data_IF_556593463036
#
_entry.id   IF_556593463036
#
_cell.length_a   1.000
_cell.length_b   1.000
_cell.length_c   1.000
_cell.angle_alpha   90.00
_cell.angle_beta   90.00
_cell.angle_gamma   90.00
#
_symmetry.space_group_name_H-M   'P 1'
#
loop_
_entity.id
_entity.type
_entity.pdbx_description
1 polymer ?
#
# COMPACT_ATOMS: atom_id res chain seq x y z
N UNK A 1 1.78 18.37 -4.42
CA UNK A 1 2.85 18.04 -5.01
C UNK A 1 3.89 17.36 -3.50
N UNK A 2 4.14 18.10 -2.80
CA UNK A 2 4.86 18.01 -1.31
C UNK A 2 4.41 16.75 -0.53
N UNK A 3 2.84 16.22 -0.70
CA UNK A 3 2.14 15.34 -0.01
C UNK A 3 2.22 14.24 -1.05
N UNK A 4 2.34 14.26 -2.09
CA UNK A 4 2.12 13.06 -3.05
C UNK A 4 3.24 12.37 -3.42
N UNK A 5 4.51 13.27 -3.13
CA UNK A 5 6.31 12.69 -3.76
C UNK A 5 6.49 12.08 -2.37
N UNK A 6 6.36 12.27 -1.33
CA UNK A 6 6.93 10.92 -0.24
C UNK A 6 5.49 9.29 -0.46
N UNK A 7 4.05 10.32 -0.56
CA UNK A 7 3.35 8.84 -0.25
C UNK A 7 4.09 7.87 -1.70
N UNK A 8 3.86 8.57 -3.16
CA UNK A 8 4.17 7.68 -3.98
C UNK A 8 5.42 6.93 -3.82
N UNK A 9 7.00 7.29 -3.80
CA UNK A 9 7.74 6.71 -3.14
C UNK A 9 7.59 5.47 -1.59
N UNK A 10 6.94 6.06 -0.85
CA UNK A 10 6.47 4.80 0.20
C UNK A 10 5.95 3.95 0.18
N UNK A 11 4.90 3.80 -0.61
CA UNK A 11 3.79 2.81 -1.37
C UNK A 11 4.48 2.34 -2.07
N UNK A 12 5.26 2.60 -2.82
CA UNK A 12 6.37 1.66 -4.08
C UNK A 12 7.42 1.03 -2.80
N UNK A 13 7.99 1.46 -1.98
CA UNK A 13 8.80 1.03 -1.38
C UNK A 13 8.20 -0.63 -0.52
N UNK A 14 7.13 -0.21 -0.28
CA UNK A 14 5.94 -0.57 0.80
C UNK A 14 5.38 -1.89 -0.16
N UNK A 15 5.36 -1.62 -1.44
CA UNK A 15 4.63 -3.15 -2.48
C UNK A 15 5.67 -3.47 -2.72
N UNK A 16 6.92 -3.06 -2.40
CA UNK A 16 8.18 -4.03 -3.08
C UNK A 16 8.48 -4.02 -4.45
N UNK A 17 8.08 -2.66 -5.13
CA UNK A 17 8.09 -2.05 -6.36
C UNK A 17 9.10 -1.42 -6.81
N UNK A 18 9.94 -1.32 -7.84
CA UNK A 18 10.87 0.03 -8.10
C UNK A 18 10.99 1.19 -7.61
N UNK A 19 11.49 2.14 -6.69
CA UNK A 19 10.92 3.77 -6.04
C UNK A 19 10.40 4.14 -7.17
N UNK A 20 11.20 4.44 -8.73
CA UNK A 20 10.78 4.71 -9.83
C UNK A 20 9.17 4.80 -10.27
N UNK A 21 8.84 3.71 -9.88
CA UNK A 21 7.66 3.13 -10.59
C UNK A 21 6.40 3.72 -9.78
N UNK A 22 6.56 4.29 -8.47
CA UNK A 22 5.70 4.42 -7.83
C UNK A 22 5.36 6.30 -8.31
N UNK A 23 6.91 6.97 -8.52
CA UNK A 23 6.30 8.53 -9.20
C UNK A 23 5.78 8.29 -10.64
N UNK A 24 6.78 7.65 -11.40
CA UNK A 24 5.39 7.32 -12.47
C UNK A 24 4.00 6.89 -12.27
N UNK A 25 3.72 5.93 -11.33
CA UNK A 25 2.17 6.21 -11.14
C UNK A 25 1.68 7.46 -10.89
N UNK A 26 2.08 7.77 -9.53
CA UNK A 26 1.83 9.54 -9.06
C UNK A 26 1.64 10.55 -10.85
N UNK A 27 2.55 10.30 -11.32
CA UNK A 27 2.35 11.37 -12.57
C UNK A 27 1.60 11.16 -13.19
N UNK A 28 1.22 9.32 -13.56
CA UNK A 28 0.64 9.03 -14.71
C UNK A 28 -0.98 9.64 -14.29
N UNK A 29 -1.29 9.16 -12.74
CA UNK A 29 -2.67 9.39 -12.19
C UNK A 29 -2.66 10.65 -12.37
N UNK A 30 -1.61 11.53 -11.58
CA UNK A 30 -2.47 13.28 -11.49
C UNK A 30 -2.48 13.82 -12.72
N UNK A 31 -1.91 13.82 -13.76
CA UNK A 31 -2.29 14.52 -15.33
C UNK A 31 -3.08 13.49 -16.05
N UNK A 32 -2.34 11.90 -16.57
CA UNK A 32 -3.56 12.07 -17.50
C UNK A 32 -5.10 11.19 -16.93
N UNK A 33 -5.09 10.47 -15.66
CA UNK A 33 -6.42 10.19 -14.93
C UNK A 33 -7.19 11.37 -14.62
N UNK A 34 -6.06 12.73 -14.30
CA UNK A 34 -7.27 13.59 -13.82
C UNK A 34 -7.31 14.29 -15.26
N UNK A 35 -7.12 14.00 -16.19
CA UNK A 35 -7.87 14.44 -17.24
C UNK A 35 -8.49 13.99 -18.21
N UNK A 36 -8.33 13.21 -18.18
CA UNK A 36 -9.67 11.43 -18.91
C UNK A 36 -10.57 11.67 -17.46
N UNK A 37 -10.55 11.90 -16.15
CA UNK A 37 -11.71 11.79 -15.46
C UNK A 37 -12.49 12.98 -15.74
N UNK A 38 -13.77 12.46 -15.58
CA UNK A 38 -14.60 13.19 -15.80
C UNK A 38 -14.96 13.79 -14.15
N UNK A 39 -14.35 13.55 -13.05
CA UNK A 39 -14.84 13.79 -11.97
C UNK A 39 -13.64 15.65 -11.32
N UNK A 40 -14.64 16.19 -10.69
CA UNK A 40 -13.44 17.60 -10.25
C UNK A 40 -12.90 17.30 -8.93
N UNK A 41 -13.13 16.07 -8.01
CA UNK A 41 -12.95 16.23 -6.80
C UNK A 41 -11.90 14.61 -6.78
N UNK A 42 -12.21 13.85 -7.56
CA UNK A 42 -11.51 12.34 -7.23
C UNK A 42 -9.82 13.15 -7.68
N UNK A 43 -9.20 12.22 -7.25
CA UNK A 43 -7.47 12.06 -7.08
C UNK A 43 -7.23 10.66 -7.20
N UNK A 44 -6.58 10.53 -8.34
CA UNK A 44 -6.05 9.14 -8.65
C UNK A 44 -4.60 9.34 -8.38
N UNK A 45 -3.86 7.93 -7.48
CA UNK A 45 -2.48 8.10 -7.60
C UNK A 45 -2.53 6.83 -6.50
N UNK A 46 -1.10 6.19 -6.22
CA UNK A 46 -0.89 4.74 -5.33
C UNK A 46 -1.79 4.77 -4.21
N UNK A 47 -2.56 3.41 -4.15
CA UNK A 47 -3.27 3.04 -3.31
C UNK A 47 -2.67 2.43 -2.10
N UNK A 48 -2.59 2.94 -0.81
CA UNK A 48 -1.91 1.89 0.13
C UNK A 48 -2.82 0.89 0.83
N UNK A 49 -3.89 0.81 0.23
CA UNK A 49 -4.97 -0.63 0.47
C UNK A 49 -4.67 -1.46 -0.70
N UNK A 50 -3.77 -1.70 -1.59
CA UNK A 50 -3.44 -2.65 -3.00
C UNK A 50 -2.04 -3.05 -2.23
N UNK A 51 -0.93 -2.16 -1.72
CA UNK A 51 0.27 -2.67 -1.41
C UNK A 51 0.46 -4.31 -0.94
N UNK A 52 0.04 -4.60 -0.30
CA UNK A 52 -0.40 -5.96 0.19
C UNK A 52 -0.58 -7.39 -0.82
N UNK A 53 -1.77 -6.90 -1.72
CA UNK A 53 -1.92 -7.54 -2.59
C UNK A 53 -0.88 -7.53 -3.76
N UNK A 54 -0.47 -6.44 -4.13
CA UNK A 54 1.31 -6.36 -5.11
C UNK A 54 2.54 -6.93 -4.38
N UNK A 55 2.46 -7.07 -3.23
CA UNK A 55 3.64 -7.14 -2.73
C UNK A 55 3.38 -9.05 -2.44
N UNK A 56 2.06 -9.54 -2.51
CA UNK A 56 1.68 -10.92 -2.58
C UNK A 56 2.02 -11.84 -4.24
N UNK A 57 1.49 -10.92 -4.90
CA UNK A 57 1.47 -11.02 -6.40
C UNK A 57 3.27 -10.77 -7.13
N UNK A 58 4.08 -9.95 -6.51
CA UNK A 58 5.22 -10.20 -7.11
C UNK A 58 5.99 -11.25 -6.51
N UNK A 59 6.10 -11.76 -4.96
CA UNK A 59 6.30 -12.88 -4.55
C UNK A 59 6.27 -14.28 -5.79
N UNK A 60 4.97 -14.25 -5.55
CA UNK A 60 4.36 -15.49 -7.02
C UNK A 60 4.79 -15.53 -8.09
N UNK A 61 5.54 -14.34 -8.22
CA UNK A 61 5.85 -14.01 -9.83
C UNK A 61 7.53 -14.24 -9.91
N UNK A 62 8.01 -14.71 -8.67
CA UNK A 62 9.40 -14.70 -8.34
C UNK A 62 10.00 -13.37 -8.76
N UNK A 63 9.46 -12.30 -7.94
CA UNK A 63 10.01 -10.65 -8.11
C UNK A 63 10.12 -10.23 -9.47
N UNK A 64 9.58 -10.95 -10.21
CA UNK A 64 9.45 -10.73 -11.91
C UNK A 64 8.67 -9.16 -12.50
N UNK A 65 9.08 -8.34 -12.41
CA UNK A 65 8.48 -7.20 -11.83
C UNK A 65 7.66 -6.73 -13.61
N UNK A 66 8.38 -7.17 -14.69
CA UNK A 66 7.96 -7.23 -15.88
C UNK A 66 6.52 -8.00 -16.43
N UNK A 67 6.29 -9.16 -15.72
CA UNK A 67 5.35 -9.74 -15.55
C UNK A 67 3.93 -9.48 -15.14
N UNK A 68 4.54 -8.75 -13.98
CA UNK A 68 3.79 -8.16 -13.18
C UNK A 68 2.99 -6.85 -13.73
N UNK A 69 3.60 -5.98 -14.25
CA UNK A 69 3.39 -4.87 -15.26
C UNK A 69 2.48 -5.23 -16.42
N UNK A 70 2.59 -6.31 -17.34
CA UNK A 70 1.82 -7.13 -18.10
C UNK A 70 0.24 -7.50 -17.42
N UNK A 71 0.15 -8.20 -16.46
CA UNK A 71 -0.97 -8.45 -15.45
C UNK A 71 -2.07 -7.14 -15.48
N UNK A 72 -1.25 -6.02 -14.92
CA UNK A 72 -1.91 -4.71 -14.85
C UNK A 72 -2.59 -4.40 -16.22
N UNK A 73 -1.75 -4.31 -16.96
CA UNK A 73 -2.10 -4.14 -18.38
C UNK A 73 -3.55 -4.91 -18.37
N UNK A 74 -3.12 -6.32 -18.54
CA UNK A 74 -4.94 -7.18 -19.01
C UNK A 74 -5.74 -6.81 -17.88
N UNK A 75 -5.59 -6.40 -16.66
CA UNK A 75 -6.52 -5.86 -15.47
C UNK A 75 -7.10 -4.44 -16.10
N UNK A 76 -6.50 -3.98 -16.98
CA UNK A 76 -6.78 -2.45 -17.01
C UNK A 76 -7.86 -2.66 -18.58
N UNK A 77 -7.42 -3.10 -19.33
CA UNK A 77 -8.00 -3.81 -20.23
C UNK A 77 -9.34 -4.56 -20.23
N UNK A 78 -9.45 -5.30 -19.26
CA UNK A 78 -10.93 -5.95 -18.77
C UNK A 78 -11.75 -5.12 -18.32
N UNK A 79 -10.95 -3.75 -17.22
CA UNK A 79 -11.66 -2.83 -16.90
C UNK A 79 -12.65 -1.80 -17.46
N UNK A 80 -12.05 -1.76 -18.33
CA UNK A 80 -12.12 -0.90 -19.87
C UNK A 80 -13.25 -1.52 -20.47
N UNK A 81 -13.20 -2.83 -20.62
CA UNK A 81 -14.56 -3.83 -21.03
C UNK A 81 -15.51 -3.67 -20.13
N UNK A 82 -15.48 -3.86 -18.99
CA UNK A 82 -16.20 -3.75 -18.10
C UNK A 82 -17.13 -2.44 -17.78
N UNK A 83 -15.92 -1.22 -17.98
CA UNK A 83 -16.80 0.05 -18.26
C UNK A 83 -17.98 0.12 -19.40
N UNK A 84 -17.69 -0.29 -20.46
CA UNK A 84 -18.11 -0.36 -21.73
C UNK A 84 -19.50 -1.21 -21.65
N UNK A 85 -19.82 -2.35 -20.49
CA UNK A 85 -20.87 -3.15 -20.42
C UNK A 85 -21.60 -2.22 -19.40
N UNK A 86 -21.43 -1.30 -18.79
CA UNK A 86 -22.00 -0.51 -17.89
C UNK A 86 -22.18 -1.51 -16.31
N UNK A 87 -20.86 -2.20 -16.04
CA UNK A 87 -20.83 -3.04 -15.20
C UNK A 87 -20.85 -2.32 -13.78
N UNK A 88 -20.82 -1.23 -13.71
CA UNK A 88 -20.48 -0.81 -12.10
C UNK A 88 -21.88 -1.01 -11.69
N UNK A 89 -23.33 -1.25 -12.36
CA UNK A 89 -24.28 -1.35 -11.71
C UNK A 89 -24.59 -2.69 -10.44
N UNK A 90 -23.15 -3.37 -10.75
CA UNK A 90 -23.05 -4.93 -9.63
C UNK A 90 -22.86 -3.57 -8.84
N UNK A 91 -22.05 -2.89 -8.49
CA UNK A 91 -20.93 -2.59 -7.03
C UNK A 91 -22.72 -1.72 -6.22
N UNK A 92 -23.80 -1.73 -7.05
CA UNK A 92 -25.08 -1.41 -5.85
C UNK A 92 -25.37 -2.77 -5.28
N UNK A 93 -24.83 -3.94 -5.68
CA UNK A 93 -25.24 -4.94 -4.57
C UNK A 93 -23.94 -5.24 -3.53
N UNK A 94 -23.22 -4.37 -3.57
CA UNK A 94 -21.74 -4.73 -2.59
C UNK A 94 -22.61 -3.82 -1.55
N UNK A 95 -22.96 -4.66 -0.13
CA UNK A 95 -22.95 -4.14 1.05
C UNK A 95 -21.82 -3.24 1.27
N UNK A 96 -21.93 -2.04 1.79
CA UNK A 96 -20.78 -1.28 2.18
C UNK A 96 -20.12 -2.13 3.44
N UNK A 97 -20.81 -2.50 4.47
CA UNK A 97 -20.32 -3.47 5.16
C UNK A 97 -18.92 -4.63 5.13
N UNK A 98 -19.36 -5.24 3.82
CA UNK A 98 -18.28 -5.51 2.95
C UNK A 98 -17.10 -5.02 2.47
N UNK A 99 -17.08 -3.56 2.48
CA UNK A 99 -16.24 -2.82 2.08
C UNK A 99 -15.28 -2.43 2.83
N UNK A 100 -15.81 -1.89 4.14
CA UNK A 100 -16.01 -1.32 5.66
C UNK A 100 -14.40 -2.73 6.22
N UNK A 101 -15.41 -3.68 5.70
CA UNK A 101 -14.63 -5.63 6.77
C UNK A 101 -13.22 -5.72 5.89
N UNK A 102 -13.18 -5.35 4.57
CA UNK A 102 -12.01 -5.26 3.21
C UNK A 102 -11.06 -3.80 4.09
N UNK A 103 -11.37 -3.17 3.77
CA UNK A 103 -10.43 -1.43 4.35
C UNK A 103 -10.26 -2.12 5.80
N UNK A 104 -10.64 -2.56 6.40
CA UNK A 104 -10.42 -3.13 7.96
C UNK A 104 -9.06 -3.58 7.96
N UNK A 105 -9.42 -5.27 7.06
CA UNK A 105 -8.48 -6.21 6.63
C UNK A 105 -7.07 -6.05 5.94
N UNK A 106 -7.46 -4.67 4.96
CA UNK A 106 -6.17 -4.12 4.30
C UNK A 106 -5.43 -3.17 5.67
N UNK A 107 -5.68 -2.74 6.62
CA UNK A 107 -5.45 -1.78 7.69
C UNK A 107 -4.45 -2.88 8.35
N UNK A 108 -5.05 -3.94 8.48
CA UNK A 108 -4.58 -5.61 9.76
C UNK A 108 -3.54 -5.69 9.10
N UNK A 109 -3.49 -5.90 7.45
CA UNK A 109 -2.36 -6.58 6.83
C UNK A 109 -1.38 -5.38 6.44
N UNK A 110 -1.29 -4.24 6.58
CA UNK A 110 0.07 -3.51 6.58
C UNK A 110 0.42 -3.12 7.78
N UNK A 111 -0.31 -2.79 9.09
CA UNK A 111 0.11 -2.89 10.29
C UNK A 111 0.83 -4.22 10.38
N UNK A 112 0.50 -5.72 10.05
CA UNK A 112 1.18 -6.35 10.09
C UNK A 112 2.55 -6.73 9.16
N UNK A 113 2.70 -6.55 8.07
CA UNK A 113 3.59 -6.18 7.55
C UNK A 113 4.68 -5.15 7.58
N UNK A 114 4.09 -3.94 8.23
CA UNK A 114 5.24 -2.92 8.55
C UNK A 114 5.98 -2.84 10.06
N UNK A 115 5.19 -3.95 10.62
CA UNK A 115 5.83 -4.02 12.35
C UNK A 115 7.05 -4.79 12.34
N UNK A 116 7.43 -5.55 11.58
CA UNK A 116 9.62 -5.84 11.25
C UNK A 116 9.98 -4.65 10.77
N UNK A 117 9.93 -4.38 10.37
CA UNK A 117 10.78 -3.02 9.44
C UNK A 117 10.77 -1.95 10.72
N UNK A 118 9.90 -1.69 11.36
CA UNK A 118 9.83 -0.89 12.76
C UNK A 118 11.02 -1.44 13.38
N UNK A 119 11.16 -2.71 13.75
CA UNK A 119 12.08 -3.33 14.47
C UNK A 119 13.80 -3.82 13.99
N UNK A 120 13.66 -3.04 12.49
CA UNK A 120 14.80 -3.48 11.55
C UNK A 120 15.21 -4.69 10.91
N UNK A 121 14.19 -5.51 11.04
CA UNK A 121 13.86 -7.09 10.23
C UNK A 121 13.61 -6.54 9.09
N UNK A 122 14.89 -7.34 7.88
CA UNK A 122 14.50 -6.75 6.37
C UNK A 122 14.05 -8.18 6.01
N UNK A 123 14.13 -9.48 6.78
CA UNK A 123 14.08 -10.81 5.81
C UNK A 123 12.60 -11.04 6.66
N UNK A 124 11.44 -10.33 6.21
CA UNK A 124 10.08 -11.08 6.84
C UNK A 124 9.58 -11.83 5.90
N UNK A 125 8.96 -12.78 6.72
CA UNK A 125 7.82 -13.89 5.61
C UNK A 125 7.16 -13.96 6.39
N UNK A 126 5.95 -14.30 5.61
CA UNK A 126 4.47 -14.37 6.48
C UNK A 126 4.50 -15.96 6.92
N UNK A 127 5.42 -16.69 6.21
CA UNK A 127 5.35 -18.32 6.79
C UNK A 127 6.35 -18.31 8.04
N UNK A 128 6.58 -17.07 8.43
CA UNK A 128 7.17 -17.29 9.70
C UNK A 128 6.35 -16.73 10.97
N UNK A 129 5.19 -16.29 10.51
CA UNK A 129 3.94 -15.92 11.28
C UNK A 129 3.35 -17.07 11.64
N UNK A 130 3.33 -18.55 10.95
CA UNK A 130 2.40 -19.36 11.17
C UNK A 130 3.33 -20.01 12.13
N UNK A 131 4.77 -20.18 11.57
CA UNK A 131 5.55 -20.95 11.98
C UNK A 131 5.97 -21.05 13.51
N UNK A 132 5.80 -19.98 13.80
CA UNK A 132 6.20 -19.05 15.22
C UNK A 132 7.50 -19.04 15.58
N UNK A 133 8.29 -18.77 14.48
CA UNK A 133 9.66 -18.44 14.36
C UNK A 133 10.04 -16.82 14.40
N UNK A 134 8.52 -16.10 14.51
CA UNK A 134 8.95 -15.00 14.32
C UNK A 134 9.15 -14.11 15.53
N UNK A 135 9.40 -14.92 16.64
CA UNK A 135 10.13 -14.54 18.23
C UNK A 135 11.51 -15.18 18.36
N UNK A 136 12.16 -15.85 17.24
CA UNK A 136 13.44 -16.42 17.33
C UNK A 136 14.34 -15.36 16.49
N UNK A 137 13.55 -14.80 15.83
CA UNK A 137 14.04 -13.76 14.85
C UNK A 137 14.28 -11.97 15.60
N UNK A 138 13.81 -12.19 16.99
CA UNK A 138 14.19 -11.05 17.46
C UNK A 138 15.31 -11.11 18.01
N UNK A 139 16.40 -11.91 17.68
CA UNK A 139 17.71 -11.52 17.97
C UNK A 139 18.46 -10.74 17.74
N UNK A 140 17.76 -11.25 16.28
CA UNK A 140 18.59 -10.21 15.27
C UNK A 140 17.89 -7.90 14.96
N UNK A 141 17.28 -7.87 16.02
CA UNK A 141 16.95 -7.09 16.30
C UNK A 141 18.24 -5.63 16.20
N UNK A 142 17.94 -4.86 14.81
CA UNK A 142 18.93 -3.57 15.09
C UNK A 142 18.15 -2.50 16.06
N UNK A 143 18.47 -2.82 17.29
CA UNK A 143 18.75 -1.76 18.62
C UNK A 143 18.69 -0.10 17.53
N UNK A 144 19.57 0.37 16.78
CA UNK A 144 19.28 2.13 15.97
C UNK A 144 17.75 1.99 15.49
N UNK A 145 17.67 0.94 14.77
CA UNK A 145 16.21 0.93 13.95
C UNK A 145 14.95 1.02 15.24
N UNK A 146 15.02 -0.20 15.96
CA UNK A 146 14.03 0.03 16.45
C UNK A 146 13.85 1.44 17.64
N UNK A 147 14.88 2.08 17.78
CA UNK A 147 15.03 3.04 18.68
C UNK A 147 14.44 4.15 18.02
N UNK A 148 15.10 4.40 16.55
CA UNK A 148 13.87 5.44 15.65
C UNK A 148 12.70 5.08 15.36
N UNK A 149 12.78 3.93 14.86
CA UNK A 149 11.24 3.36 14.89
C UNK A 149 10.08 3.78 15.77
N UNK A 150 10.00 3.21 17.40
CA UNK A 150 9.58 3.62 18.38
C UNK A 150 9.52 5.42 18.54
N UNK A 151 10.49 5.94 18.53
CA UNK A 151 10.51 7.68 18.59
C UNK A 151 9.54 8.50 18.26
N UNK A 152 9.66 7.45 16.27
CA UNK A 152 8.87 8.69 15.27
C UNK A 152 7.28 7.82 15.56
N UNK A 153 7.37 6.84 15.98
CA UNK A 153 6.00 6.41 16.32
C UNK A 153 5.37 6.98 17.50
N UNK A 154 6.29 7.49 18.39
CA UNK A 154 5.73 8.11 19.93
C UNK A 154 5.62 9.37 19.30
N UNK A 155 6.19 10.31 18.38
CA UNK A 155 5.99 11.71 18.36
C UNK A 155 4.64 11.82 17.43
N UNK A 156 4.66 10.74 16.42
CA UNK A 156 2.89 11.16 15.49
C UNK A 156 1.99 10.74 16.46
N UNK A 157 2.09 9.70 17.33
CA UNK A 157 0.46 9.93 18.89
C UNK A 157 0.50 10.85 19.20
N UNK A 158 2.57 11.31 19.58
CA UNK A 158 1.87 12.54 20.39
C UNK A 158 1.64 13.66 19.70
N UNK A 159 2.30 14.14 18.41
CA UNK A 159 1.21 15.14 17.68
C UNK A 159 -0.20 14.92 17.60
N UNK A 160 -0.77 13.78 17.54
CA UNK A 160 -1.94 13.78 17.19
C UNK A 160 -2.81 13.93 18.81
N UNK A 161 -2.09 13.62 19.46
CA UNK A 161 -2.94 13.94 20.99
C UNK A 161 -2.88 15.49 21.72
N UNK A 162 -1.73 16.18 20.58
CA UNK A 162 -1.79 17.18 21.31
C UNK A 162 -2.14 18.92 20.46
N UNK A 163 -2.42 19.42 21.80
CA UNK A 163 -3.55 20.65 21.14
C UNK A 163 -3.29 21.60 20.01
N UNK A 164 -1.72 21.43 19.32
CA UNK A 164 -1.33 21.86 18.61
C UNK A 164 -2.03 21.37 17.07
N UNK A 165 -2.68 20.44 16.83
CA UNK A 165 -3.61 20.04 15.89
C UNK A 165 -4.61 20.82 15.07
N UNK A 166 -5.18 21.83 16.07
CA UNK A 166 -5.45 23.01 16.23
C UNK A 166 -4.96 24.11 15.34
N UNK A 167 -3.89 23.97 14.87
CA UNK A 167 -3.09 25.45 14.38
C UNK A 167 -3.22 24.65 12.89
#
# INVERSE_FOLDING_TARGET
FLVALPLCLGIALASGAPIISGIIAGIVGGIVVGVLSGSHISVAGPAAGLTAVILVQLDQLSGNYAAFLLCIIFAGLLQIGFGLFKLGFFANFIPNNVILGLLAAIGVILIATQLPYLFGINDFSWSAVWSGTFFSNFSSLDKGAALIGLLSLFLILAWDSSPLKKL
#
